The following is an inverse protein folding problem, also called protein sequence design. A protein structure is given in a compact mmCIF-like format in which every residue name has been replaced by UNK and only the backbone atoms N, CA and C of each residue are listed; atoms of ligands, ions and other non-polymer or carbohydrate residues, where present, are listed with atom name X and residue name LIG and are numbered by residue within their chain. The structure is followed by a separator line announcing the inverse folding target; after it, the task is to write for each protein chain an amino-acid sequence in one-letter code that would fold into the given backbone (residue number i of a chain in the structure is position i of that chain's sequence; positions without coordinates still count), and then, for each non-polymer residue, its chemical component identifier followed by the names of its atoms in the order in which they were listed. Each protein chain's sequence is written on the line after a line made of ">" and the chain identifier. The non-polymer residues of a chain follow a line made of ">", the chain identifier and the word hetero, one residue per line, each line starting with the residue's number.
data_IF_092151583122
#
_entry.id   IF_092151583122
#
_cell.length_a   1.000
_cell.length_b   1.000
_cell.length_c   1.000
_cell.angle_alpha   90.00
_cell.angle_beta   90.00
_cell.angle_gamma   90.00
#
_symmetry.space_group_name_H-M   'P 1'
#
loop_
_entity.id
_entity.type
_entity.pdbx_description
1 polymer ?
#
# COMPACT_ATOMS: atom_id res chain seq x y z
N UNK A 1 32.09 -45.10 10.36
CA UNK A 1 32.34 -43.51 11.40
C UNK A 1 31.82 -42.38 10.59
N UNK A 2 31.90 -42.34 9.39
CA UNK A 2 32.14 -40.89 8.70
C UNK A 2 30.71 -39.99 8.65
N UNK A 3 29.90 -41.67 8.20
CA UNK A 3 27.98 -41.15 7.70
C UNK A 3 27.44 -40.31 8.42
N UNK A 4 27.52 -40.89 9.72
CA UNK A 4 26.81 -40.22 11.27
C UNK A 4 27.30 -38.65 11.35
N UNK A 5 28.50 -38.14 10.64
CA UNK A 5 28.60 -36.50 10.93
C UNK A 5 27.76 -35.74 9.66
N UNK A 6 27.94 -36.57 8.69
CA UNK A 6 27.23 -35.71 7.57
C UNK A 6 25.93 -35.98 7.72
N UNK A 7 24.65 -37.12 8.49
CA UNK A 7 23.61 -37.16 8.41
C UNK A 7 23.23 -36.18 9.56
N UNK A 8 24.20 -35.76 10.55
CA UNK A 8 23.71 -35.24 11.77
C UNK A 8 24.21 -33.47 11.23
N UNK A 9 24.99 -33.35 10.38
CA UNK A 9 25.01 -31.99 10.06
C UNK A 9 23.56 -31.60 9.07
N UNK A 10 23.14 -32.64 8.30
CA UNK A 10 22.16 -32.48 7.47
C UNK A 10 20.33 -32.16 9.08
N UNK A 11 21.06 -32.44 9.93
CA UNK A 11 19.82 -32.28 10.79
C UNK A 11 19.88 -31.33 11.63
N UNK A 12 21.28 -30.64 12.15
CA UNK A 12 21.48 -28.98 12.00
C UNK A 12 21.39 -28.29 11.12
N UNK A 13 20.83 -28.28 9.70
CA UNK A 13 21.15 -27.61 9.23
C UNK A 13 19.27 -27.25 9.06
N UNK A 14 18.65 -28.25 8.96
CA UNK A 14 17.00 -28.56 9.12
C UNK A 14 16.56 -28.05 10.58
N UNK A 15 17.26 -27.99 11.40
CA UNK A 15 16.74 -27.59 12.93
C UNK A 15 17.53 -25.95 12.57
N UNK A 16 18.19 -25.58 11.97
CA UNK A 16 18.60 -24.39 11.89
C UNK A 16 17.43 -23.41 11.13
N UNK A 17 17.57 -24.08 10.18
CA UNK A 17 16.63 -23.07 8.72
C UNK A 17 15.08 -22.86 9.16
N UNK A 18 14.83 -24.46 9.56
CA UNK A 18 13.79 -24.88 10.74
C UNK A 18 13.29 -23.76 11.59
N UNK A 19 13.76 -23.41 12.60
CA UNK A 19 13.73 -22.47 13.49
C UNK A 19 13.51 -21.18 13.17
N UNK A 20 14.61 -20.57 11.91
CA UNK A 20 14.53 -19.27 11.58
C UNK A 20 13.31 -18.93 10.86
N UNK A 21 13.02 -19.71 10.18
CA UNK A 21 11.71 -19.51 9.15
C UNK A 21 10.61 -19.88 9.92
N UNK A 22 10.39 -20.89 11.00
CA UNK A 22 9.24 -20.26 12.18
C UNK A 22 9.43 -18.70 13.12
N UNK A 23 10.46 -18.53 13.33
CA UNK A 23 10.67 -17.24 14.22
C UNK A 23 10.25 -15.93 12.68
N UNK A 24 10.37 -16.17 11.50
CA UNK A 24 9.94 -14.90 10.69
C UNK A 24 8.70 -15.18 10.78
N UNK A 25 8.13 -16.47 10.41
CA UNK A 25 6.47 -16.91 10.49
C UNK A 25 5.71 -16.07 11.68
N UNK A 26 6.46 -16.00 13.23
CA UNK A 26 5.72 -15.09 14.12
C UNK A 26 5.79 -13.91 14.11
N UNK A 27 7.09 -13.56 13.17
CA UNK A 27 7.50 -11.64 13.24
C UNK A 27 6.22 -11.50 12.04
N UNK A 28 5.78 -12.06 10.87
CA UNK A 28 5.11 -11.60 10.13
C UNK A 28 3.75 -11.28 10.22
N UNK A 29 3.21 -12.92 11.04
CA UNK A 29 2.27 -12.85 11.86
C UNK A 29 1.61 -11.84 13.01
N UNK A 30 2.82 -11.14 14.02
CA UNK A 30 2.66 -9.96 14.65
C UNK A 30 2.77 -8.98 13.72
N UNK A 31 3.46 -8.55 12.95
CA UNK A 31 3.13 -7.35 12.15
C UNK A 31 2.03 -7.17 11.26
N UNK A 32 1.28 -8.53 10.99
CA UNK A 32 -0.06 -8.48 10.74
C UNK A 32 -1.14 -7.96 11.71
N UNK A 33 -0.83 -8.95 13.58
CA UNK A 33 -1.80 -8.73 13.96
C UNK A 33 -1.83 -6.77 14.36
N UNK A 34 -0.48 -6.27 14.66
CA UNK A 34 -0.23 -4.60 14.62
C UNK A 34 -1.02 -4.13 13.50
N UNK A 35 -1.05 -4.20 12.00
CA UNK A 35 -2.11 -3.93 11.19
C UNK A 35 -3.64 -4.06 10.69
N UNK A 36 -3.95 -5.20 12.02
CA UNK A 36 -5.50 -5.22 12.27
C UNK A 36 -5.70 -4.35 13.07
N UNK A 37 -4.54 -4.70 14.61
CA UNK A 37 -5.00 -3.32 15.34
C UNK A 37 -4.89 -2.17 14.94
N UNK A 38 -4.27 -1.58 14.21
CA UNK A 38 -4.03 -0.50 13.72
C UNK A 38 -5.31 0.00 13.18
N UNK A 39 -5.28 -0.96 12.09
CA UNK A 39 -7.43 -0.56 10.95
C UNK A 39 -8.23 -0.29 12.23
N UNK A 40 -8.80 -1.14 13.41
CA UNK A 40 -9.40 -1.62 13.86
C UNK A 40 -9.80 -0.49 14.96
N UNK A 41 -8.62 -0.05 15.37
CA UNK A 41 -8.49 0.93 16.61
C UNK A 41 -8.51 2.33 16.13
N UNK A 42 -7.79 2.94 15.30
CA UNK A 42 -7.45 3.71 14.15
C UNK A 42 -7.98 3.65 12.91
N UNK A 43 -9.24 3.30 12.81
CA UNK A 43 -9.71 3.96 11.35
C UNK A 43 -9.07 5.00 10.68
N UNK A 44 -8.19 4.93 9.32
CA UNK A 44 -8.11 5.88 8.72
C UNK A 44 -9.29 6.29 7.91
N UNK A 45 -9.53 7.50 8.20
CA UNK A 45 -11.17 8.16 7.86
C UNK A 45 -10.95 7.78 5.94
N UNK A 46 -10.92 7.48 5.78
CA UNK A 46 -10.89 7.65 4.13
C UNK A 46 -11.55 8.42 3.79
N UNK A 47 -10.52 9.55 2.67
CA UNK A 47 -11.23 10.71 2.26
C UNK A 47 -12.62 10.53 0.87
N UNK A 48 -13.92 10.49 1.86
CA UNK A 48 -14.75 10.44 0.79
C UNK A 48 -14.56 11.06 -0.55
N UNK A 49 -14.70 10.67 -1.17
CA UNK A 49 -13.87 10.97 -2.66
C UNK A 49 -15.82 11.46 -2.69
N UNK A 50 -16.33 12.28 -2.50
CA UNK A 50 -17.52 12.50 -2.66
C UNK A 50 -17.72 12.81 -4.53
N UNK A 51 -18.44 12.31 -5.35
CA UNK A 51 -18.41 11.85 -6.28
C UNK A 51 -18.65 13.27 -6.91
N UNK A 52 -19.99 14.35 -5.95
CA UNK A 52 -20.22 15.50 -6.40
C UNK A 52 -19.47 16.61 -7.13
N UNK A 53 -17.75 16.39 -6.39
CA UNK A 53 -16.87 17.60 -6.73
C UNK A 53 -16.44 17.25 -7.88
N UNK A 54 -16.30 16.32 -8.99
CA UNK A 54 -16.54 15.94 -10.07
C UNK A 54 -17.72 16.47 -10.72
N UNK A 55 -18.59 16.31 -10.16
CA UNK A 55 -19.55 16.83 -11.34
C UNK A 55 -19.58 18.53 -11.23
N UNK A 56 -19.05 19.49 -10.59
CA UNK A 56 -18.81 20.55 -10.58
C UNK A 56 -17.83 21.14 -11.22
N UNK A 57 -17.33 20.58 -12.26
CA UNK A 57 -16.25 21.46 -13.26
C UNK A 57 -17.51 22.13 -14.48
N UNK A 58 -18.08 23.19 -13.97
CA UNK A 58 -18.67 23.96 -14.37
C UNK A 58 -18.04 24.83 -15.48
N UNK A 59 -18.53 24.19 -16.91
CA UNK A 59 -17.91 23.64 -18.50
C UNK A 59 -18.53 25.27 -18.69
N UNK A 60 -19.67 25.98 -18.23
CA UNK A 60 -19.58 27.46 -18.52
C UNK A 60 -18.63 28.39 -18.34
N UNK A 61 -18.05 28.30 -17.21
CA UNK A 61 -16.95 28.73 -16.61
C UNK A 61 -15.96 28.77 -17.50
N UNK A 62 -14.95 27.60 -18.28
CA UNK A 62 -14.01 27.33 -19.45
C UNK A 62 -14.71 27.97 -20.40
N UNK A 63 -16.12 27.48 -20.79
CA UNK A 63 -16.14 28.10 -21.90
C UNK A 63 -15.95 30.18 -22.20
N UNK A 64 -16.80 30.27 -21.11
CA UNK A 64 -16.15 31.53 -20.69
C UNK A 64 -14.67 32.27 -20.60
N UNK A 65 -13.70 31.92 -20.56
CA UNK A 65 -12.48 32.00 -19.89
C UNK A 65 -12.02 31.65 -21.51
N UNK A 66 -12.16 30.75 -22.67
CA UNK A 66 -11.71 30.59 -23.28
C UNK A 66 -11.79 31.51 -24.92
N UNK A 67 -13.49 31.37 -24.34
CA UNK A 67 -14.00 33.35 -25.20
C UNK A 67 -13.72 34.17 -25.27
N UNK A 68 -13.50 34.93 -23.71
CA UNK A 68 -12.76 35.73 -23.49
C UNK A 68 -10.95 36.44 -23.80
N UNK A 69 -10.57 35.20 -23.74
CA UNK A 69 -8.87 34.75 -24.37
C UNK A 69 -8.38 35.25 -25.52
N UNK A 70 -10.12 34.17 -26.91
CA UNK A 70 -10.18 34.51 -28.85
C UNK A 70 -10.22 35.69 -28.47
N UNK A 71 -11.45 36.31 -27.91
CA UNK A 71 -11.54 37.76 -28.11
C UNK A 71 -10.57 39.20 -28.14
N UNK A 72 -10.26 38.63 -26.97
CA UNK A 72 -8.74 39.68 -26.93
C UNK A 72 -7.58 39.28 -27.40
N UNK A 73 -7.46 38.18 -28.20
CA UNK A 73 -6.17 37.76 -29.05
C UNK A 73 -6.60 38.37 -30.17
N UNK A 74 -7.93 38.65 -30.48
CA UNK A 74 -8.37 39.12 -32.44
C UNK A 74 -8.53 40.46 -31.83
N UNK A 75 -8.82 40.85 -30.85
CA UNK A 75 -9.17 43.02 -30.62
C UNK A 75 -7.61 43.46 -30.62
N UNK A 76 -6.32 42.56 -30.59
CA UNK A 76 -5.22 43.43 -29.95
C UNK A 76 -4.39 42.63 -31.63
#
# INVERSE_FOLDING_TARGET
>A
METNLIVEGFKFMGLGMGTVFIFLIIMIASMNLMSIFIHKFFPESKPEINPSVAKKQDNKKVIAAITAAISHHRQG
#
